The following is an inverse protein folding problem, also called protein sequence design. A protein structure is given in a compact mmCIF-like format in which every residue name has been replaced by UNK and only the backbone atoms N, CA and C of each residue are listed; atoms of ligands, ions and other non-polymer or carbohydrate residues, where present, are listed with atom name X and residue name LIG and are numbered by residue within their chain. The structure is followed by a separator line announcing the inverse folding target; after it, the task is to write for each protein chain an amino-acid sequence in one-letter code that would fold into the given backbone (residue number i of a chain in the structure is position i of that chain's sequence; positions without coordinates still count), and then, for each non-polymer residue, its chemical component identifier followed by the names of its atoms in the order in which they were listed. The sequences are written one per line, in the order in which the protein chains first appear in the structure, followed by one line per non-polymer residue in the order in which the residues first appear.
data_IF_688481306342
#
_entry.id   IF_688481306342
#
_cell.length_a   1.000
_cell.length_b   1.000
_cell.length_c   1.000
_cell.angle_alpha   90.00
_cell.angle_beta   90.00
_cell.angle_gamma   90.00
#
_symmetry.space_group_name_H-M   'P 1'
#
loop_
_entity.id
_entity.type
_entity.pdbx_description
1 polymer ?
#
# COMPACT_ATOMS: atom_id res chain seq x y z
N UNK A 1 26.27 -5.29 27.28
CA UNK A 1 26.54 -4.84 25.92
C UNK A 1 25.45 -5.34 24.81
N UNK A 2 24.28 -5.17 24.37
CA UNK A 2 23.73 -5.65 23.80
C UNK A 2 23.23 -4.65 22.05
N UNK A 3 24.05 -5.24 21.11
CA UNK A 3 24.14 -4.33 20.25
C UNK A 3 22.59 -4.44 19.13
N UNK A 4 22.19 -3.27 19.32
CA UNK A 4 21.02 -2.99 17.76
C UNK A 4 21.33 -4.05 16.86
N UNK A 5 19.77 -4.72 16.92
CA UNK A 5 19.62 -5.61 15.26
C UNK A 5 18.62 -4.87 14.69
N UNK A 6 18.40 -3.55 14.80
CA UNK A 6 17.11 -2.39 14.20
C UNK A 6 17.06 -2.62 13.08
N UNK A 7 17.53 -3.35 12.06
CA UNK A 7 18.04 -2.26 10.57
C UNK A 7 17.20 -3.37 9.43
N UNK A 8 16.54 -4.76 10.04
CA UNK A 8 16.39 -5.40 9.30
C UNK A 8 14.84 -5.42 8.44
N UNK A 9 13.99 -4.53 9.14
CA UNK A 9 12.53 -4.61 8.83
C UNK A 9 12.04 -3.31 8.32
N UNK A 10 12.39 -2.65 8.40
CA UNK A 10 12.00 -0.54 7.83
C UNK A 10 12.59 -0.62 6.63
N UNK A 11 11.75 -0.65 5.45
CA UNK A 11 11.61 -0.11 3.90
C UNK A 11 11.16 1.33 4.24
N UNK A 12 11.91 2.16 3.66
CA UNK A 12 11.76 3.54 3.55
C UNK A 12 11.30 3.59 2.04
N UNK A 13 10.08 4.34 1.92
CA UNK A 13 9.49 4.90 0.41
C UNK A 13 9.79 5.97 -0.01
N UNK A 14 10.39 6.76 -0.58
CA UNK A 14 10.30 8.21 -1.05
C UNK A 14 9.28 8.30 -2.45
N UNK A 15 8.43 9.21 -1.78
CA UNK A 15 7.37 9.73 -3.27
C UNK A 15 7.76 11.45 -2.95
N UNK A 16 8.45 11.75 -4.35
CA UNK A 16 8.91 13.33 -4.48
C UNK A 16 7.64 13.31 -5.36
N UNK A 17 7.02 14.76 -4.88
CA UNK A 17 5.93 15.22 -6.14
C UNK A 17 6.70 16.09 -6.65
N UNK A 18 6.85 16.58 -8.06
CA UNK A 18 7.56 17.56 -8.88
C UNK A 18 6.30 18.61 -8.91
N UNK A 19 6.68 19.89 -7.90
CA UNK A 19 5.57 20.92 -8.03
C UNK A 19 6.80 22.04 -8.63
N UNK A 20 6.83 22.23 -9.99
CA UNK A 20 7.34 23.44 -10.62
C UNK A 20 6.77 25.18 -9.85
N UNK A 21 7.27 25.33 -9.01
CA UNK A 21 6.74 27.23 -9.00
C UNK A 21 8.11 27.50 -7.92
N UNK A 22 9.20 28.09 -8.61
CA UNK A 22 9.98 28.95 -7.62
C UNK A 22 9.05 30.23 -7.71
N UNK A 23 9.48 30.84 -5.82
CA UNK A 23 9.74 31.24 -5.16
C UNK A 23 8.45 31.42 -4.10
N UNK A 24 9.22 31.25 -2.94
CA UNK A 24 8.75 31.53 -1.36
C UNK A 24 8.32 29.91 -1.07
N UNK A 25 8.48 28.68 -1.39
CA UNK A 25 8.27 27.78 -0.72
C UNK A 25 8.71 27.47 0.13
N UNK A 26 8.24 27.83 1.67
CA UNK A 26 8.56 27.06 2.69
C UNK A 26 8.23 25.37 2.06
N UNK A 27 9.75 24.64 2.47
CA UNK A 27 9.13 23.18 1.80
C UNK A 27 8.44 22.45 2.98
N UNK A 28 6.97 22.50 2.19
CA UNK A 28 5.71 21.55 3.11
C UNK A 28 6.21 20.60 3.06
N UNK A 29 7.31 19.94 4.65
CA UNK A 29 7.38 18.94 4.58
C UNK A 29 6.38 17.98 4.04
N UNK A 30 6.91 17.05 2.84
CA UNK A 30 5.96 15.77 2.50
C UNK A 30 6.13 14.29 3.36
N UNK A 31 4.81 14.21 3.55
CA UNK A 31 4.89 13.54 4.51
C UNK A 31 6.00 12.21 4.35
N UNK A 32 6.48 11.81 5.14
CA UNK A 32 6.94 10.31 4.99
C UNK A 32 6.66 9.20 5.45
N UNK A 33 5.80 8.20 4.29
CA UNK A 33 4.61 7.36 4.69
C UNK A 33 6.40 5.82 5.47
N UNK A 34 5.18 4.75 5.66
CA UNK A 34 5.93 3.53 6.14
C UNK A 34 5.58 2.05 5.64
N UNK A 35 6.27 1.14 5.28
CA UNK A 35 5.90 0.14 5.22
C UNK A 35 6.32 -0.71 6.50
N UNK A 36 5.13 -1.45 7.06
CA UNK A 36 5.52 -2.33 8.07
C UNK A 36 5.25 -4.08 8.09
N UNK A 37 6.33 -4.62 7.37
CA UNK A 37 6.02 -6.06 7.53
C UNK A 37 5.71 -6.98 8.83
N UNK A 38 6.61 -6.80 9.58
CA UNK A 38 6.44 -7.46 10.92
C UNK A 38 5.13 -7.06 11.70
N UNK A 39 4.38 -8.46 11.96
CA UNK A 39 3.48 -8.56 12.89
C UNK A 39 3.51 -8.19 14.29
N UNK A 40 4.66 -7.83 14.80
CA UNK A 40 5.03 -7.52 16.13
C UNK A 40 5.43 -5.92 16.18
N UNK A 41 5.64 -5.19 14.92
CA UNK A 41 5.65 -3.92 15.06
C UNK A 41 4.37 -3.11 15.48
N UNK A 42 2.96 -4.02 15.03
CA UNK A 42 1.76 -3.27 14.86
C UNK A 42 0.74 -4.12 15.72
N UNK A 43 0.76 -5.14 16.19
CA UNK A 43 0.04 -5.94 17.00
C UNK A 43 0.72 -5.35 18.42
N UNK A 44 1.89 -4.98 18.83
CA UNK A 44 2.26 -4.07 20.32
C UNK A 44 1.71 -2.81 20.32
N UNK A 45 1.12 -2.13 21.23
CA UNK A 45 0.70 -0.91 21.50
C UNK A 45 2.16 -0.04 22.08
N UNK A 46 3.10 -1.26 22.32
CA UNK A 46 4.42 -0.47 23.12
C UNK A 46 5.39 -0.62 21.55
N UNK A 47 4.96 -0.86 20.91
CA UNK A 47 6.13 -1.36 19.56
C UNK A 47 7.41 0.06 19.28
N UNK A 48 8.55 -0.38 19.08
CA UNK A 48 9.56 0.95 18.63
C UNK A 48 8.73 1.60 17.80
N UNK A 49 7.88 1.36 16.98
CA UNK A 49 7.70 2.19 15.72
C UNK A 49 6.47 3.13 16.55
N UNK A 50 5.71 2.56 17.37
CA UNK A 50 4.42 3.64 17.99
C UNK A 50 5.67 4.48 18.83
N UNK A 51 6.65 4.00 19.60
CA UNK A 51 7.75 4.83 20.38
C UNK A 51 8.63 6.14 19.30
N UNK A 52 8.66 5.86 18.61
CA UNK A 52 9.31 6.23 17.00
C UNK A 52 8.53 7.53 16.56
N UNK A 53 7.70 7.15 16.41
CA UNK A 53 6.43 8.03 15.55
C UNK A 53 5.83 9.24 16.68
N UNK A 54 5.75 8.93 17.91
CA UNK A 54 5.07 9.74 19.03
C UNK A 54 6.67 10.52 18.97
N UNK A 55 7.84 10.41 19.00
CA UNK A 55 9.17 11.75 18.82
C UNK A 55 8.33 12.85 18.68
N UNK A 56 8.76 13.83 19.79
CA UNK A 56 8.59 15.27 18.92
C UNK A 56 8.85 15.66 17.79
N UNK A 57 10.02 15.12 17.36
CA UNK A 57 11.14 15.92 16.40
C UNK A 57 10.49 15.40 15.11
N UNK A 58 10.14 14.02 15.30
CA UNK A 58 9.06 13.29 14.03
C UNK A 58 8.04 13.86 13.59
N UNK A 59 7.08 13.96 14.91
CA UNK A 59 5.46 14.52 14.83
C UNK A 59 5.57 15.81 14.30
N UNK A 60 6.83 16.81 14.59
CA UNK A 60 7.28 18.45 13.77
C UNK A 60 7.57 18.54 12.20
N UNK A 61 8.22 17.07 11.91
CA UNK A 61 9.32 17.25 11.05
C UNK A 61 8.36 16.60 9.89
N UNK A 62 7.40 16.09 10.07
CA UNK A 62 6.61 15.05 8.98
C UNK A 62 5.53 14.57 9.74
N UNK A 63 3.81 15.28 9.73
CA UNK A 63 3.24 14.03 9.91
C UNK A 63 3.07 12.78 9.12
N UNK A 64 2.79 11.71 9.51
CA UNK A 64 3.03 10.37 9.30
C UNK A 64 2.33 10.31 7.82
N UNK A 65 2.86 9.98 6.62
CA UNK A 65 2.39 9.91 5.20
C UNK A 65 1.56 8.44 5.58
N UNK A 66 1.32 7.54 4.26
CA UNK A 66 0.58 6.97 4.18
C UNK A 66 1.60 5.35 5.01
N UNK A 67 0.74 4.91 5.78
CA UNK A 67 1.24 3.41 6.40
C UNK A 67 0.31 2.30 5.34
N UNK A 68 1.61 1.42 5.59
CA UNK A 68 0.88 -0.22 5.05
C UNK A 68 1.42 -1.14 6.47
N UNK A 69 0.57 -2.12 6.49
CA UNK A 69 0.87 -2.93 7.96
C UNK A 69 0.42 -4.30 7.09
N UNK A 70 0.85 -4.81 7.09
CA UNK A 70 0.55 -6.56 6.79
C UNK A 70 -0.52 -7.03 7.91
N UNK A 71 -1.77 -7.08 7.58
CA UNK A 71 -2.72 -8.27 8.26
C UNK A 71 -2.96 -9.25 7.38
N UNK A 72 -2.16 -10.21 6.57
CA UNK A 72 -2.54 -10.85 5.66
C UNK A 72 -1.28 -11.61 5.01
N UNK A 73 -1.07 -12.81 4.82
CA UNK A 73 0.18 -13.53 4.44
C UNK A 73 -0.10 -14.48 3.41
N UNK A 74 0.26 -14.96 2.70
CA UNK A 74 0.41 -16.46 1.72
C UNK A 74 0.74 -17.06 2.46
N UNK A 75 1.07 -17.63 3.69
CA UNK A 75 1.36 -18.54 4.51
C UNK A 75 0.11 -19.13 5.35
N UNK A 76 -0.98 -18.25 5.43
CA UNK A 76 -1.73 -18.48 5.85
C UNK A 76 -3.11 -17.60 5.08
N UNK A 77 -3.64 -18.17 3.94
CA UNK A 77 -4.27 -17.88 2.62
C UNK A 77 -5.74 -17.49 2.99
N UNK A 78 -6.40 -16.62 3.04
CA UNK A 78 -7.83 -16.15 3.24
C UNK A 78 -8.26 -15.79 4.79
N UNK A 79 -6.83 -15.66 5.80
CA UNK A 79 -7.11 -15.02 7.21
C UNK A 79 -6.62 -13.67 7.13
N UNK A 80 -7.44 -13.10 7.65
CA UNK A 80 -7.34 -11.74 8.42
C UNK A 80 -6.80 -11.72 9.72
N UNK A 81 -5.42 -11.79 9.61
CA UNK A 81 -4.62 -11.90 11.11
C UNK A 81 -4.60 -10.54 12.15
N UNK A 82 -4.42 -10.87 13.53
CA UNK A 82 -4.32 -10.29 14.77
C UNK A 82 -5.63 -9.19 15.12
N UNK A 83 -6.73 -9.54 14.58
CA UNK A 83 -8.60 -8.66 14.08
C UNK A 83 -8.57 -7.81 15.08
N UNK A 84 -7.86 -7.88 16.53
CA UNK A 84 -8.32 -7.49 17.48
C UNK A 84 -7.23 -6.57 18.16
N UNK A 85 -6.14 -6.23 17.70
CA UNK A 85 -4.92 -5.56 16.99
C UNK A 85 -5.49 -4.41 16.26
N UNK A 86 -6.36 -4.64 14.99
CA UNK A 86 -6.01 -3.71 13.68
C UNK A 86 -6.47 -2.50 14.44
N UNK A 87 -7.88 -2.35 14.84
CA UNK A 87 -8.29 -1.01 15.33
C UNK A 87 -7.93 0.09 16.49
N UNK A 88 -7.13 -0.95 17.35
CA UNK A 88 -6.43 -0.18 18.51
C UNK A 88 -4.96 0.42 18.23
N UNK A 89 -4.38 -0.02 16.92
CA UNK A 89 -3.24 0.57 16.30
C UNK A 89 -3.55 1.42 15.06
N UNK A 90 -4.28 1.52 14.61
CA UNK A 90 -4.82 2.57 13.47
C UNK A 90 -5.12 3.41 14.46
N UNK A 91 -6.25 3.80 15.42
CA UNK A 91 -6.54 4.76 16.51
C UNK A 91 -4.84 5.45 16.97
N UNK A 92 -4.04 4.03 17.36
CA UNK A 92 -2.94 4.84 18.10
C UNK A 92 -1.68 5.92 16.76
N UNK A 93 -2.12 5.52 15.91
CA UNK A 93 -1.43 5.83 14.68
C UNK A 93 -2.13 7.38 14.21
N UNK A 94 -3.21 7.16 13.76
CA UNK A 94 -4.18 8.25 13.59
C UNK A 94 -4.12 9.34 14.13
N UNK A 95 -3.60 9.59 15.72
CA UNK A 95 -3.46 10.68 15.90
C UNK A 95 -2.09 11.95 15.41
N UNK A 96 -1.55 11.52 14.62
CA UNK A 96 -0.15 11.73 14.45
C UNK A 96 -0.21 11.92 12.47
N UNK A 97 -0.87 10.27 11.91
CA UNK A 97 -1.02 10.04 10.58
C UNK A 97 -2.16 10.85 9.84
N UNK A 98 -1.41 11.84 8.90
CA UNK A 98 -2.68 12.47 8.04
C UNK A 98 -2.49 11.32 6.47
N UNK A 99 -1.67 10.36 6.10
CA UNK A 99 -1.70 9.98 5.19
C UNK A 99 -2.85 8.65 5.43
N UNK A 100 -3.10 7.13 4.55
CA UNK A 100 -4.32 6.62 4.19
C UNK A 100 -3.42 5.46 4.99
N UNK A 101 -3.74 5.02 6.34
CA UNK A 101 -3.51 3.53 6.84
C UNK A 101 -4.39 2.38 5.94
N UNK A 102 -3.02 1.96 5.13
CA UNK A 102 -3.03 0.22 4.48
C UNK A 102 -3.58 -1.05 5.33
N UNK A 103 -4.35 -1.46 5.28
CA UNK A 103 -4.44 -3.14 5.43
C UNK A 103 -3.39 -3.54 4.18
N UNK A 104 -2.42 -4.57 4.33
CA UNK A 104 -1.39 -5.14 3.54
C UNK A 104 -2.43 -6.76 3.12
N UNK A 105 -2.11 -7.04 2.10
CA UNK A 105 -2.30 -8.71 1.85
C UNK A 105 -1.28 -8.50 0.79
N UNK A 106 0.09 -8.80 1.35
CA UNK A 106 0.93 -9.33 0.26
C UNK A 106 2.05 -9.88 0.54
N UNK A 107 2.90 -10.27 -0.74
CA UNK A 107 3.75 -11.73 -1.45
C UNK A 107 3.08 -12.54 -1.72
N UNK A 108 2.04 -12.15 -2.53
CA UNK A 108 1.21 -13.00 -3.27
C UNK A 108 1.58 -13.71 -4.20
N UNK A 109 2.37 -14.96 -4.04
CA UNK A 109 3.11 -15.30 -5.17
C UNK A 109 2.97 -16.48 -5.92
N UNK A 110 1.89 -17.23 -5.13
CA UNK A 110 1.06 -18.31 -5.31
C UNK A 110 -0.45 -18.07 -6.39
N UNK A 111 -1.00 -19.05 -6.82
CA UNK A 111 -2.18 -18.76 -8.01
C UNK A 111 -3.03 -18.85 -7.10
N UNK A 112 -3.43 -18.67 -5.86
CA UNK A 112 -4.68 -18.96 -4.86
C UNK A 112 -6.04 -17.99 -4.71
N UNK A 113 -6.35 -18.19 -6.07
CA UNK A 113 -7.57 -17.36 -6.13
C UNK A 113 -8.43 -17.43 -4.78
N UNK A 114 -9.11 -18.02 -4.32
CA UNK A 114 -9.93 -18.91 -3.59
C UNK A 114 -9.39 -17.95 -2.19
N UNK A 115 -8.38 -17.86 -1.90
CA UNK A 115 -7.73 -17.51 -0.45
C UNK A 115 -7.48 -15.91 -0.43
N UNK A 116 -7.42 -15.70 -1.63
CA UNK A 116 -7.66 -14.32 -1.95
C UNK A 116 -8.79 -13.52 -1.75
N UNK A 117 -9.93 -14.36 -2.11
CA UNK A 117 -11.36 -13.76 -2.67
C UNK A 117 -11.93 -14.19 -0.88
N UNK A 118 -11.20 -15.13 -0.56
CA UNK A 118 -11.58 -15.36 0.84
C UNK A 118 -11.32 -14.23 2.29
N UNK A 119 -10.23 -13.71 1.92
CA UNK A 119 -9.13 -12.97 2.57
C UNK A 119 -10.15 -11.61 2.58
N UNK A 120 -10.64 -11.21 1.24
CA UNK A 120 -11.41 -10.17 1.21
C UNK A 120 -12.77 -10.34 1.78
N UNK A 121 -13.47 -11.65 2.03
CA UNK A 121 -14.53 -11.57 2.74
C UNK A 121 -14.03 -11.12 4.41
N UNK A 122 -12.86 -12.18 5.04
CA UNK A 122 -13.18 -11.77 6.28
C UNK A 122 -12.38 -10.36 6.06
N UNK A 123 -11.65 -9.88 6.09
CA UNK A 123 -12.02 -8.17 5.81
C UNK A 123 -12.89 -7.50 5.88
N UNK A 124 -13.73 -7.91 5.40
CA UNK A 124 -15.30 -6.68 4.82
C UNK A 124 -16.16 -7.38 6.11
N UNK A 125 -16.17 -8.62 6.51
CA UNK A 125 -16.72 -9.36 7.91
C UNK A 125 -16.39 -8.41 9.19
N UNK A 126 -14.99 -7.95 9.19
CA UNK A 126 -14.38 -7.62 10.52
C UNK A 126 -14.55 -6.09 10.22
N UNK A 127 -14.70 -5.54 9.14
CA UNK A 127 -15.26 -4.21 8.81
C UNK A 127 -16.47 -3.78 9.62
N UNK A 128 -17.94 -5.00 8.74
CA UNK A 128 -19.08 -4.38 9.26
C UNK A 128 -19.14 -4.65 11.02
N UNK A 129 -17.98 -5.78 11.21
CA UNK A 129 -18.47 -5.69 12.41
C UNK A 129 -17.82 -4.80 13.68
N UNK A 130 -17.23 -3.64 13.17
CA UNK A 130 -16.94 -2.33 13.93
C UNK A 130 -18.12 -1.34 13.87
N UNK A 131 -17.71 -0.33 15.02
CA UNK A 131 -18.95 0.83 14.79
C UNK A 131 -18.67 1.79 13.43
N UNK A 132 -19.50 2.49 12.70
CA UNK A 132 -19.54 3.30 12.03
C UNK A 132 -18.39 4.52 12.44
N UNK A 133 -18.91 4.90 14.10
CA UNK A 133 -17.96 5.85 14.37
C UNK A 133 -16.19 5.70 14.59
N UNK A 134 -16.11 4.27 14.70
CA UNK A 134 -14.94 3.61 15.01
C UNK A 134 -14.03 3.99 13.60
N UNK A 135 -14.71 3.29 12.15
CA UNK A 135 -14.18 3.67 11.17
C UNK A 135 -14.23 4.91 10.56
N UNK A 136 -15.13 6.01 11.14
CA UNK A 136 -14.45 7.17 10.65
C UNK A 136 -13.19 7.82 11.62
N UNK A 137 -13.46 7.33 12.86
CA UNK A 137 -12.55 7.71 13.37
C UNK A 137 -11.20 8.05 12.85
N UNK A 138 -10.86 6.99 12.37
CA UNK A 138 -9.32 5.90 11.25
C UNK A 138 -9.44 6.46 9.83
N UNK A 139 -10.40 7.25 9.84
CA UNK A 139 -10.24 7.42 7.95
C UNK A 139 -9.28 8.64 7.82
N UNK A 140 -8.63 8.77 6.84
CA UNK A 140 -8.72 7.55 5.71
C UNK A 140 -8.20 6.85 5.73
N UNK A 141 -8.85 5.20 5.96
CA UNK A 141 -7.85 3.99 5.44
C UNK A 141 -8.15 3.28 4.60
N UNK A 142 -7.36 2.20 4.43
CA UNK A 142 -7.54 1.07 2.64
C UNK A 142 -7.09 0.11 2.64
N UNK A 143 -7.13 -0.63 1.43
CA UNK A 143 -6.88 -2.23 1.46
C UNK A 143 -5.17 -2.33 0.69
N UNK A 144 -4.16 -2.41 0.62
CA UNK A 144 -3.39 -2.57 -0.57
C UNK A 144 -3.24 -4.34 -0.65
N UNK A 145 -3.70 -4.07 -1.83
CA UNK A 145 -2.93 -5.68 -2.39
C UNK A 145 -2.18 -5.83 -3.67
N UNK A 146 -1.20 -6.72 -2.81
CA UNK A 146 0.24 -6.77 -3.23
C UNK A 146 0.53 -8.57 -3.88
N UNK A 147 -0.29 -8.20 -5.65
CA UNK A 147 -0.79 -9.84 -6.21
C UNK A 147 0.55 -9.19 -7.10
N UNK A 148 1.78 -10.45 -6.40
CA UNK A 148 2.88 -10.41 -7.97
C UNK A 148 2.96 -11.57 -8.51
N UNK A 149 3.75 -11.45 -9.56
CA UNK A 149 3.79 -12.50 -10.71
C UNK A 149 3.21 -12.72 -12.35
N UNK A 150 3.67 -12.73 -13.14
CA UNK A 150 3.00 -13.25 -14.24
C UNK A 150 1.97 -14.19 -14.25
N UNK A 151 0.57 -14.07 -15.14
CA UNK A 151 -0.55 -14.88 -14.74
C UNK A 151 -1.13 -14.51 -14.27
N UNK A 152 -1.03 -13.28 -13.29
CA UNK A 152 -2.04 -13.24 -11.97
C UNK A 152 -3.26 -12.03 -12.04
N UNK A 153 -2.92 -11.44 -13.89
CA UNK A 153 -4.07 -10.61 -14.72
C UNK A 153 -5.68 -11.39 -13.99
N UNK A 154 -6.21 -12.45 -14.07
CA UNK A 154 -7.41 -12.67 -13.56
C UNK A 154 -7.94 -12.59 -12.09
N UNK A 155 -6.67 -13.00 -11.20
CA UNK A 155 -6.66 -12.37 -9.68
C UNK A 155 -6.77 -10.94 -9.55
N UNK A 156 -6.23 -10.34 -10.15
CA UNK A 156 -6.40 -8.77 -9.99
C UNK A 156 -7.51 -7.84 -10.30
N UNK A 157 -8.14 -9.06 -11.59
CA UNK A 157 -9.83 -8.44 -12.13
C UNK A 157 -10.41 -8.89 -10.96
N UNK A 158 -10.22 -10.41 -10.39
CA UNK A 158 -11.46 -10.63 -9.52
C UNK A 158 -11.54 -10.31 -8.20
N UNK A 159 -10.35 -9.94 -7.32
CA UNK A 159 -9.98 -9.18 -6.28
C UNK A 159 -10.65 -7.53 -6.44
N UNK A 160 -10.34 -6.76 -7.25
CA UNK A 160 -10.92 -5.29 -7.70
C UNK A 160 -11.90 -5.29 -7.99
N UNK A 161 -12.62 -5.81 -8.46
CA UNK A 161 -14.20 -6.26 -8.76
C UNK A 161 -15.02 -6.44 -7.48
N UNK A 162 -14.68 -7.21 -7.07
CA UNK A 162 -15.23 -7.66 -5.54
C UNK A 162 -14.59 -6.39 -4.52
N UNK A 163 -14.00 -6.29 -4.16
CA UNK A 163 -13.17 -5.36 -3.57
C UNK A 163 -14.40 -3.41 -3.88
N UNK A 164 -14.58 -3.51 -4.91
CA UNK A 164 -15.14 -2.71 -5.47
C UNK A 164 -17.14 -2.55 -5.12
N UNK A 165 -17.18 -4.31 -5.30
CA UNK A 165 -18.73 -3.93 -4.93
C UNK A 165 -19.50 -3.89 -3.58
N UNK A 166 -17.92 -4.79 -2.90
CA UNK A 166 -18.37 -4.08 -1.27
C UNK A 166 -18.04 -2.96 -0.70
N UNK A 167 -17.16 -2.53 -1.01
CA UNK A 167 -17.04 -1.01 -0.84
C UNK A 167 -18.17 0.06 -1.06
N UNK A 168 -19.00 -0.51 -2.08
CA UNK A 168 -19.97 0.21 -2.29
C UNK A 168 -21.12 -0.21 -1.22
N UNK A 169 -21.42 -1.39 -1.16
CA UNK A 169 -22.13 -2.27 -0.18
C UNK A 169 -22.05 -1.99 0.97
N UNK A 170 -21.03 -1.96 1.55
CA UNK A 170 -21.12 -2.35 3.07
C UNK A 170 -20.02 -0.84 3.39
N UNK A 171 -19.65 -0.13 2.83
CA UNK A 171 -18.84 1.52 3.36
C UNK A 171 -19.53 1.93 2.79
N UNK A 172 -20.91 2.27 2.21
CA UNK A 172 -21.47 3.59 1.49
C UNK A 172 -21.45 4.64 2.56
N UNK A 173 -21.54 4.30 4.42
CA UNK A 173 -21.71 5.32 5.23
C UNK A 173 -20.33 6.38 5.44
N UNK A 174 -19.64 5.93 4.98
CA UNK A 174 -18.18 6.36 4.73
C UNK A 174 -18.04 7.73 3.60
N UNK A 175 -17.41 8.66 3.62
CA UNK A 175 -17.63 10.00 2.71
C UNK A 175 -16.80 9.15 1.56
N UNK A 176 -16.71 9.86 0.22
CA UNK A 176 -16.10 9.38 -0.77
C UNK A 176 -14.30 9.69 -0.36
N UNK A 177 -13.48 8.45 -0.41
CA UNK A 177 -12.22 8.73 -0.26
C UNK A 177 -11.52 8.36 1.16
N UNK A 178 -12.75 8.02 2.02
CA UNK A 178 -12.39 7.68 3.24
C UNK A 178 -11.95 5.99 3.29
N UNK A 179 -12.36 5.41 2.30
CA UNK A 179 -11.85 4.27 2.40
C UNK A 179 -11.12 3.94 1.15
N UNK A 180 -9.86 3.56 0.39
CA UNK A 180 -9.40 3.18 -0.32
C UNK A 180 -8.78 1.99 -0.86
N UNK A 181 -9.18 1.76 -2.00
CA UNK A 181 -8.92 0.72 -2.56
C UNK A 181 -7.20 0.66 -3.18
N UNK A 182 -6.16 0.27 -2.91
CA UNK A 182 -4.93 -0.10 -3.53
C UNK A 182 -4.25 -0.94 -3.99
N UNK A 183 -3.84 -1.19 -5.07
CA UNK A 183 -2.99 -2.35 -5.97
C UNK A 183 -1.85 -1.83 -6.62
N UNK A 184 -0.77 -2.85 -6.05
CA UNK A 184 0.17 -3.12 -6.24
C UNK A 184 0.19 -3.34 -8.05
N UNK A 185 1.22 -2.55 -8.70
CA UNK A 185 1.45 -2.59 -10.06
C UNK A 185 3.12 -3.21 -10.08
N UNK A 186 3.71 -4.55 -10.39
CA UNK A 186 4.72 -5.19 -10.14
C UNK A 186 4.98 -6.53 -11.38
N UNK A 187 6.32 -6.58 -11.24
CA UNK A 187 6.54 -7.95 -12.39
C UNK A 187 6.65 -7.79 -13.51
N UNK A 188 6.20 -8.74 -14.48
CA UNK A 188 6.32 -8.52 -16.25
C UNK A 188 5.44 -7.51 -16.57
N UNK A 189 5.84 -7.12 -17.92
CA UNK A 189 4.78 -5.86 -18.60
C UNK A 189 3.40 -6.63 -19.02
N UNK A 190 2.79 -6.04 -18.60
CA UNK A 190 1.19 -6.05 -18.83
C UNK A 190 0.36 -4.79 -18.85
N UNK A 191 0.19 -4.39 -19.61
CA UNK A 191 -0.53 -3.31 -19.78
C UNK A 191 -1.98 -3.40 -19.64
N UNK A 192 -2.71 -4.27 -19.68
CA UNK A 192 -3.94 -4.61 -19.73
C UNK A 192 -4.27 -4.55 -17.88
N UNK A 193 -3.92 -5.56 -17.17
CA UNK A 193 -3.89 -5.32 -15.99
C UNK A 193 -3.60 -4.15 -15.29
N UNK A 194 -2.51 -3.09 -15.47
CA UNK A 194 -2.47 -1.89 -15.23
C UNK A 194 -3.42 -0.84 -15.44
N UNK A 195 -3.58 -0.74 -16.26
CA UNK A 195 -5.13 0.07 -17.37
C UNK A 195 -6.30 -0.34 -16.34
N UNK A 196 -6.82 -1.59 -16.07
CA UNK A 196 -7.70 -1.92 -15.34
C UNK A 196 -7.78 -1.34 -14.35
N UNK A 197 -6.19 -2.08 -12.98
CA UNK A 197 -5.79 -1.55 -11.93
C UNK A 197 -6.38 0.24 -11.97
N UNK A 198 -5.57 1.03 -12.80
CA UNK A 198 -5.92 2.43 -12.99
C UNK A 198 -7.55 2.49 -12.73
N UNK A 199 -8.41 2.31 -13.38
CA UNK A 199 -9.52 2.18 -13.86
C UNK A 199 -10.49 1.46 -12.18
N UNK A 200 -10.12 0.99 -11.52
CA UNK A 200 -10.56 0.13 -10.86
C UNK A 200 -10.38 0.08 -9.44
N UNK A 201 -9.28 0.57 -9.17
CA UNK A 201 -8.21 1.33 -7.63
C UNK A 201 -8.56 2.59 -7.61
N UNK A 202 -8.41 3.42 -6.49
CA UNK A 202 -8.64 4.44 -6.19
C UNK A 202 -6.73 5.17 -5.76
N UNK A 203 -5.56 4.32 -5.80
CA UNK A 203 -4.52 4.45 -6.12
C UNK A 203 -3.80 3.12 -6.47
N UNK A 204 -2.77 3.40 -7.20
CA UNK A 204 -2.17 2.29 -7.56
C UNK A 204 -0.18 2.32 -6.62
N UNK A 205 0.36 1.38 -6.24
CA UNK A 205 1.99 1.38 -6.50
C UNK A 205 2.64 1.03 -6.40
N UNK A 206 3.52 1.12 -7.25
CA UNK A 206 4.58 1.06 -7.97
C UNK A 206 6.50 0.43 -7.46
N UNK A 207 6.21 -0.93 -8.07
CA UNK A 207 7.25 -1.68 -7.43
C UNK A 207 8.57 -1.94 -8.42
N UNK A 208 8.94 -0.97 -8.15
CA UNK A 208 9.93 -0.39 -9.47
C UNK A 208 11.34 -1.32 -9.51
N UNK A 209 11.69 -1.45 -8.29
CA UNK A 209 13.19 -2.33 -8.11
C UNK A 209 12.79 -4.10 -8.12
N UNK A 210 11.38 -4.20 -8.13
CA UNK A 210 11.30 -5.65 -9.01
C UNK A 210 10.97 -6.14 -10.20
N UNK A 211 10.30 -4.72 -11.00
CA UNK A 211 10.15 -5.12 -12.83
C UNK A 211 11.39 -5.77 -13.29
N UNK A 212 11.23 -7.06 -13.93
CA UNK A 212 11.37 -7.19 -14.66
C UNK A 212 11.34 -6.62 -16.50
N UNK A 213 12.33 -5.70 -16.43
CA UNK A 213 12.65 -5.28 -17.70
C UNK A 213 12.93 -6.38 -18.79
N UNK A 214 12.43 -6.65 -19.83
CA UNK A 214 12.47 -6.59 -21.62
C UNK A 214 13.11 -5.53 -21.70
N UNK A 215 14.30 -5.39 -21.87
CA UNK A 215 15.12 -3.97 -22.67
C UNK A 215 14.72 -3.89 -23.79
N UNK A 216 12.98 -3.08 -24.48
CA UNK A 216 13.18 -3.26 -26.04
C UNK A 216 13.35 -1.57 -26.24
N UNK A 217 13.72 -0.87 -25.50
CA UNK A 217 14.60 0.40 -25.63
C UNK A 217 15.96 0.11 -26.52
N UNK A 218 16.15 1.36 -27.54
CA UNK A 218 17.61 1.31 -27.91
C UNK A 218 18.76 1.20 -26.95
N UNK A 219 18.63 1.61 -25.64
CA UNK A 219 19.63 1.84 -24.83
C UNK A 219 20.54 0.73 -23.95
N UNK A 220 19.97 -0.17 -24.35
CA UNK A 220 21.18 -1.41 -23.85
C UNK A 220 21.14 -1.38 -22.22
N UNK A 221 19.71 -1.09 -21.45
CA UNK A 221 20.38 -0.74 -20.20
C UNK A 221 20.38 -1.86 -19.22
N UNK A 222 21.42 -1.97 -18.24
CA UNK A 222 21.54 -3.29 -17.51
C UNK A 222 20.84 -3.62 -16.69
N UNK A 223 20.24 -5.07 -16.48
CA UNK A 223 19.07 -5.34 -16.31
C UNK A 223 18.69 -5.17 -14.36
N UNK A 224 20.32 -5.58 -14.07
CA UNK A 224 21.02 -5.46 -12.95
C UNK A 224 20.51 -4.63 -11.79
N UNK A 225 20.80 -3.11 -12.40
CA UNK A 225 20.63 -1.59 -11.34
C UNK A 225 20.40 -0.73 -11.64
N UNK A 226 19.53 -0.38 -13.01
CA UNK A 226 19.19 0.55 -13.50
C UNK A 226 17.90 1.29 -12.88
N UNK A 227 17.43 1.51 -11.12
CA UNK A 227 16.20 1.97 -10.97
C UNK A 227 15.69 3.38 -12.20
N UNK A 228 16.59 3.90 -12.61
CA UNK A 228 16.28 5.63 -13.49
C UNK A 228 15.30 4.67 -15.02
N UNK A 229 16.39 3.49 -15.17
CA UNK A 229 15.80 2.47 -16.38
C UNK A 229 14.21 2.05 -15.99
N UNK A 230 14.07 1.64 -15.42
CA UNK A 230 12.81 0.96 -14.92
C UNK A 230 11.54 1.64 -14.74
N UNK A 231 12.36 3.13 -13.85
CA UNK A 231 11.14 4.39 -13.66
C UNK A 231 10.75 4.90 -15.36
N UNK A 232 11.68 4.88 -16.38
CA UNK A 232 11.87 5.48 -17.43
C UNK A 232 10.56 4.21 -18.27
N UNK A 233 11.50 2.82 -18.36
CA UNK A 233 10.07 1.80 -18.70
C UNK A 233 8.74 2.25 -18.78
N UNK A 234 8.40 2.03 -16.97
CA UNK A 234 7.56 2.22 -16.15
C UNK A 234 6.55 3.21 -17.07
N UNK A 235 7.13 4.89 -16.97
CA UNK A 235 6.23 5.84 -17.51
C UNK A 235 6.28 5.42 -18.89
N UNK A 236 6.80 5.13 -19.59
CA UNK A 236 6.79 5.10 -21.22
C UNK A 236 6.43 3.50 -21.76
N UNK A 237 6.39 3.02 -21.31
CA UNK A 237 5.40 1.33 -21.56
C UNK A 237 4.68 0.66 -20.99
N UNK A 238 4.63 1.13 -19.63
CA UNK A 238 3.17 0.34 -18.44
C UNK A 238 2.12 1.64 -17.90
N UNK A 239 2.89 2.31 -18.24
CA UNK A 239 1.59 3.67 -18.08
C UNK A 239 1.86 4.22 -18.94
N UNK A 240 1.84 4.04 -20.36
CA UNK A 240 1.44 4.63 -21.48
C UNK A 240 -0.29 5.71 -21.51
N UNK A 241 -1.00 4.78 -20.49
CA UNK A 241 -2.44 5.28 -20.52
C UNK A 241 -2.69 5.97 -19.04
N UNK A 242 -2.23 5.99 -18.17
CA UNK A 242 -2.21 6.60 -16.60
C UNK A 242 -1.13 8.09 -17.00
N UNK A 243 -0.58 8.47 -17.65
CA UNK A 243 0.40 9.52 -18.14
C UNK A 243 -0.33 10.30 -19.25
N UNK A 244 -1.40 9.57 -19.62
CA UNK A 244 -2.34 10.40 -21.23
C UNK A 244 -3.61 10.71 -20.22
N UNK A 245 -4.10 11.28 -19.23
CA UNK A 245 -5.66 11.31 -18.92
C UNK A 245 -6.22 11.70 -19.95
#
# INVERSE_FOLDING_TARGET
MSGCNLFANLVAIFVILPTMALMGANAASSPLGFYTWGADIWTDLNSDFLKFVNIPAVKSTSPLGDLWFSVGDDANPGVLQNKSRILPFMKAVRGHSKGVLYLTYGDFGTHNEKGLLDFIEALFTWLRAQSQSDLRAVAPFGISLDIENAGMAPLVISSLTKLQAYKKQYLGFLPDGHFKIQQVVGGFPDSGTTGFTMDNADSALYLVYRSYMDDRSSMKLHPANNLLARFKWFMTLQCIQCLNP
#
